data_IF_876066636804
#
_entry.id   IF_876066636804
#
_cell.length_a   1.000
_cell.length_b   1.000
_cell.length_c   1.000
_cell.angle_alpha   90.00
_cell.angle_beta   90.00
_cell.angle_gamma   90.00
#
_symmetry.space_group_name_H-M   'P 1'
#
loop_
_entity.id
_entity.type
_entity.pdbx_description
1 polymer ?
#
# COMPACT_ATOMS: atom_id res chain seq x y z
N UNK A 1 -5.53 13.33 4.46
CA UNK A 1 -5.58 12.17 3.76
C UNK A 1 -5.89 10.91 4.68
N UNK A 2 -6.59 10.02 3.38
CA UNK A 2 -6.33 8.54 4.14
C UNK A 2 -5.67 7.41 4.06
N UNK A 3 -5.37 6.73 4.68
CA UNK A 3 -3.89 5.67 4.85
C UNK A 3 -5.22 4.01 5.01
N UNK A 4 -4.89 3.35 3.66
CA UNK A 4 -5.42 2.28 3.91
C UNK A 4 -4.31 0.63 3.71
N UNK A 5 -4.05 0.01 4.60
CA UNK A 5 -3.21 -1.39 4.61
C UNK A 5 -4.29 -2.23 3.60
N UNK A 6 -3.22 -2.72 2.57
CA UNK A 6 -3.69 -4.02 1.55
C UNK A 6 -4.50 -5.19 2.66
N UNK A 7 -5.82 -5.38 2.23
CA UNK A 7 -6.26 -6.33 2.80
C UNK A 7 -5.79 -7.59 2.94
N UNK A 8 -6.43 -8.53 3.62
CA UNK A 8 -5.23 -9.74 3.87
C UNK A 8 -4.57 -10.40 2.82
N UNK A 9 -3.68 -10.87 2.63
CA UNK A 9 -3.15 -11.80 1.53
C UNK A 9 -2.68 -13.00 1.67
N UNK A 10 -2.59 -14.17 1.51
CA UNK A 10 -2.18 -15.50 1.10
C UNK A 10 -0.90 -15.50 2.22
N UNK A 11 0.13 -14.64 1.95
CA UNK A 11 1.22 -14.41 3.02
C UNK A 11 1.16 -14.42 4.31
N UNK A 12 -0.06 -13.33 4.33
CA UNK A 12 -0.49 -12.99 5.60
C UNK A 12 -1.39 -13.73 6.28
N UNK A 13 -1.77 -14.83 6.28
CA UNK A 13 -2.73 -15.97 5.91
C UNK A 13 -1.79 -17.06 6.54
N UNK A 14 -0.80 -17.22 5.93
CA UNK A 14 0.53 -18.50 6.74
C UNK A 14 1.54 -17.63 7.32
N UNK A 15 1.87 -16.68 7.04
CA UNK A 15 3.09 -15.88 7.62
C UNK A 15 2.85 -15.59 9.42
N UNK A 16 1.46 -15.40 9.37
CA UNK A 16 0.80 -14.49 10.79
C UNK A 16 0.89 -15.59 11.82
N UNK A 17 0.38 -16.89 11.79
CA UNK A 17 0.47 -17.68 12.84
C UNK A 17 1.61 -18.48 12.81
N UNK A 18 2.48 -18.21 12.14
CA UNK A 18 3.98 -19.39 11.97
C UNK A 18 5.18 -18.85 12.16
N UNK A 19 4.74 -17.40 11.59
CA UNK A 19 6.38 -16.44 11.56
C UNK A 19 7.38 -17.22 10.40
N UNK A 20 6.86 -18.07 9.44
CA UNK A 20 7.85 -18.51 8.40
C UNK A 20 7.03 -18.36 6.94
N UNK A 21 8.14 -17.81 6.43
CA UNK A 21 7.69 -17.15 5.06
C UNK A 21 6.93 -18.56 4.34
N UNK A 22 6.09 -18.13 3.76
CA UNK A 22 5.34 -19.42 3.06
C UNK A 22 6.31 -19.28 1.53
N UNK A 23 7.11 -18.75 1.01
CA UNK A 23 7.91 -18.59 -0.11
C UNK A 23 6.88 -18.30 -0.97
N UNK A 24 5.56 -17.59 -1.31
CA UNK A 24 4.63 -16.81 -1.97
C UNK A 24 5.16 -15.25 -2.66
N UNK A 25 5.23 -14.91 -3.97
CA UNK A 25 5.92 -13.86 -4.48
C UNK A 25 4.70 -13.52 -4.75
N UNK A 26 4.51 -12.08 -4.72
CA UNK A 26 3.30 -10.96 -5.31
C UNK A 26 2.00 -11.75 -4.68
N UNK A 27 1.67 -12.10 -3.50
CA UNK A 27 0.75 -13.03 -3.01
C UNK A 27 -0.67 -12.00 -3.18
N UNK A 28 -1.66 -12.39 -3.51
CA UNK A 28 -3.20 -12.18 -4.00
C UNK A 28 -3.61 -12.00 -2.34
N UNK A 29 -4.81 -11.59 -2.49
CA UNK A 29 -5.83 -11.40 -1.32
C UNK A 29 -6.93 -12.83 -1.01
N UNK A 30 -6.70 -12.96 0.13
CA UNK A 30 -7.71 -13.75 0.33
C UNK A 30 -9.24 -13.65 0.42
N UNK A 31 -9.88 -14.32 0.38
CA UNK A 31 -11.79 -14.41 0.27
C UNK A 31 -11.71 -13.06 1.67
N UNK A 32 -11.31 -13.09 2.97
CA UNK A 32 -10.52 -12.35 3.94
C UNK A 32 -10.52 -10.80 3.61
N UNK A 33 -9.39 -11.00 2.56
CA UNK A 33 -8.83 -9.76 2.27
C UNK A 33 -10.05 -9.19 1.17
N UNK A 34 -9.73 -9.98 0.27
CA UNK A 34 -11.49 -9.36 -0.51
C UNK A 34 -12.75 -8.44 0.43
N UNK A 35 -12.83 -9.41 1.08
CA UNK A 35 -14.14 -8.64 2.08
C UNK A 35 -13.66 -7.31 3.33
N UNK A 36 -12.23 -7.12 3.41
CA UNK A 36 -12.01 -6.00 4.41
C UNK A 36 -11.64 -4.88 3.34
N UNK A 37 -11.53 -5.34 2.12
CA UNK A 37 -11.51 -4.07 0.80
C UNK A 37 -13.13 -3.54 0.71
N UNK A 38 -13.65 -4.40 0.70
CA UNK A 38 -15.57 -4.20 0.45
C UNK A 38 -15.74 -3.06 1.66
N UNK A 39 -15.34 -3.33 3.05
CA UNK A 39 -15.54 -3.32 4.06
C UNK A 39 -14.71 -1.48 4.06
N UNK A 40 -13.72 -1.48 3.35
CA UNK A 40 -12.90 0.06 3.27
C UNK A 40 -13.54 0.65 2.48
N UNK A 41 -14.22 0.17 1.33
CA UNK A 41 -14.72 0.81 0.37
C UNK A 41 -15.90 1.57 0.97
N UNK A 42 -16.62 0.29 1.56
CA UNK A 42 -17.82 1.20 2.50
C UNK A 42 -17.98 2.45 3.66
N UNK A 43 -16.57 2.11 4.01
CA UNK A 43 -16.01 3.40 4.86
C UNK A 43 -16.31 4.82 4.55
N UNK A 44 -15.04 4.42 3.16
CA UNK A 44 -14.98 5.85 2.39
C UNK A 44 -15.83 6.37 1.56
N UNK A 45 -17.21 5.30 0.74
CA UNK A 45 -17.84 5.92 0.22
C UNK A 45 -18.74 7.28 0.39
N UNK A 46 -18.46 7.71 1.69
CA UNK A 46 -18.85 9.26 1.90
C UNK A 46 -17.74 10.66 1.42
N UNK A 47 -16.01 10.25 1.55
CA UNK A 47 -14.85 10.59 1.51
C UNK A 47 -15.14 11.37 -0.26
N UNK A 48 -14.82 12.53 0.22
CA UNK A 48 -14.76 13.13 -1.67
C UNK A 48 -13.02 12.78 -1.51
N UNK A 49 -13.07 11.54 -2.30
CA UNK A 49 -11.64 11.50 -2.64
C UNK A 49 -11.17 11.81 -4.26
N UNK A 50 -10.00 13.14 -4.51
CA UNK A 50 -9.72 12.92 -5.88
C UNK A 50 -8.29 12.76 -6.53
N UNK A 51 -7.78 11.75 -5.72
CA UNK A 51 -6.66 10.91 -5.61
C UNK A 51 -6.42 10.02 -5.16
N UNK A 52 -5.86 8.65 -5.98
CA UNK A 52 -5.73 7.47 -5.51
C UNK A 52 -4.77 6.74 -5.70
N UNK A 53 -3.78 6.99 -4.45
CA UNK A 53 -2.38 6.72 -4.77
C UNK A 53 -2.38 5.09 -4.44
N UNK A 54 -1.65 3.85 -5.25
CA UNK A 54 -1.70 2.90 -4.90
C UNK A 54 -0.33 2.18 -5.46
N UNK A 55 0.13 1.10 -4.54
CA UNK A 55 1.69 0.46 -4.42
C UNK A 55 1.45 -0.54 -5.44
N UNK A 56 2.48 -0.50 -6.40
CA UNK A 56 2.25 -1.85 -7.47
C UNK A 56 2.52 -3.47 -7.30
N UNK A 57 2.15 -4.00 -5.84
CA UNK A 57 1.86 -5.23 -5.08
C UNK A 57 0.18 -5.26 -5.71
N UNK A 58 0.02 -6.52 -6.20
CA UNK A 58 -1.06 -7.59 -6.79
C UNK A 58 -2.06 -7.16 -5.48
N UNK A 59 -1.32 -7.55 -3.75
CA UNK A 59 -2.53 -6.99 -2.89
C UNK A 59 -3.23 -5.88 -2.54
N UNK A 60 -2.30 -4.77 -2.72
CA UNK A 60 -2.59 -3.48 -3.03
C UNK A 60 -3.50 -3.45 -4.04
N UNK A 61 -3.37 -3.70 -4.76
CA UNK A 61 -4.44 -3.25 -6.23
C UNK A 61 -5.78 -4.04 -6.19
N UNK A 62 -5.72 -5.28 -6.02
CA UNK A 62 -6.98 -5.99 -5.57
C UNK A 62 -7.68 -5.22 -4.34
N UNK A 63 -6.86 -4.61 -3.13
CA UNK A 63 -7.61 -3.80 -2.24
C UNK A 63 -8.65 -2.80 -2.45
N UNK A 64 -7.96 -1.72 -4.13
CA UNK A 64 -8.58 -0.76 -4.39
C UNK A 64 -9.51 -1.11 -5.29
N UNK A 65 -9.40 -1.77 -6.01
CA UNK A 65 -10.66 -2.08 -7.01
C UNK A 65 -12.13 -2.01 -6.42
N UNK A 66 -12.74 -2.38 -5.02
CA UNK A 66 -13.60 -1.88 -4.92
C UNK A 66 -13.77 -0.29 -4.53
N UNK A 67 -12.99 0.32 -4.10
CA UNK A 67 -13.36 2.06 -3.71
C UNK A 67 -12.91 2.44 -5.34
N UNK A 68 -12.50 1.83 -6.77
CA UNK A 68 -12.48 2.69 -7.16
C UNK A 68 -13.41 2.33 -7.94
N UNK A 69 -14.34 1.41 -8.11
CA UNK A 69 -15.83 1.03 -8.49
C UNK A 69 -16.82 2.26 -8.04
N UNK A 70 -16.05 3.05 -6.70
CA UNK A 70 -17.29 3.98 -6.01
C UNK A 70 -17.11 5.39 -6.59
N UNK A 71 -15.76 5.17 -6.56
CA UNK A 71 -14.84 7.01 -6.52
C UNK A 71 -14.51 7.47 -8.13
N UNK A 72 -14.84 8.40 -8.12
CA UNK A 72 -14.33 9.12 -9.92
C UNK A 72 -12.70 10.20 -9.54
N UNK A 73 -11.84 9.05 -9.16
CA UNK A 73 -10.57 10.19 -8.95
C UNK A 73 -9.13 9.59 -9.69
N UNK A 74 -8.19 10.40 -9.72
CA UNK A 74 -7.27 9.92 -10.55
C UNK A 74 -6.37 8.83 -10.12
N UNK A 75 -6.02 8.12 -10.38
CA UNK A 75 -5.26 6.67 -9.96
C UNK A 75 -3.78 7.13 -9.86
N UNK A 76 -3.23 6.82 -9.50
CA UNK A 76 -1.57 6.93 -9.43
C UNK A 76 -0.56 5.77 -8.63
N UNK A 77 -0.36 4.51 -9.59
CA UNK A 77 0.57 3.68 -9.28
C UNK A 77 1.93 4.23 -8.94
N UNK A 78 2.25 3.81 -7.50
CA UNK A 78 3.77 4.52 -7.18
C UNK A 78 4.67 3.49 -6.13
N UNK A 79 6.02 3.45 -7.08
CA UNK A 79 6.33 1.91 -6.06
C UNK A 79 7.38 2.68 -5.07
N UNK A 80 7.28 3.70 -4.92
CA UNK A 80 8.09 4.44 -3.83
C UNK A 80 7.06 4.10 -2.83
N UNK A 81 5.58 4.06 -2.76
CA UNK A 81 5.01 3.91 -1.65
C UNK A 81 4.92 1.97 -1.89
N UNK A 82 5.98 1.73 -1.71
CA UNK A 82 5.31 -0.43 -1.87
C UNK A 82 6.35 -0.90 -0.46
N UNK A 83 5.80 -1.98 -0.27
CA UNK A 83 6.56 -2.15 0.80
C UNK A 83 7.51 -2.27 1.40
N UNK A 84 8.48 -2.80 2.76
CA UNK A 84 9.89 -2.91 2.84
C UNK A 84 10.14 -4.36 2.65
N UNK A 85 10.95 -4.60 1.64
CA UNK A 85 11.96 -5.52 0.92
C UNK A 85 12.02 -6.42 2.32
N UNK A 86 11.68 -7.41 2.73
CA UNK A 86 12.15 -8.29 3.51
C UNK A 86 11.91 -9.76 3.67
N UNK A 87 10.56 -9.94 2.39
CA UNK A 87 10.38 -11.85 2.58
C UNK A 87 10.10 -11.82 1.05
N UNK A 88 9.83 -12.96 0.52
CA UNK A 88 9.54 -13.39 -0.60
C UNK A 88 8.06 -12.89 -1.29
N UNK A 89 7.16 -12.58 -0.65
CA UNK A 89 6.05 -11.38 -1.25
C UNK A 89 6.20 -10.47 -1.45
N UNK A 90 7.57 -9.84 -1.10
CA UNK A 90 7.81 -8.58 -1.43
C UNK A 90 8.67 -8.43 -2.87
N UNK A 91 8.88 -9.19 -3.47
CA UNK A 91 9.53 -9.49 -5.15
C UNK A 91 7.88 -9.49 -5.81
N UNK A 92 7.99 -8.31 -6.71
CA UNK A 92 6.80 -7.79 -7.36
C UNK A 92 6.54 -8.36 -8.37
N UNK A 93 5.66 -8.32 -9.12
CA UNK A 93 4.89 -8.81 -10.57
C UNK A 93 5.72 -7.77 -11.54
N UNK A 94 6.35 -8.08 -13.06
CA UNK A 94 6.60 -7.15 -13.71
C UNK A 94 6.03 -6.36 -14.50
N UNK A 95 5.93 -5.01 -14.96
CA UNK A 95 5.16 -4.14 -15.50
C UNK A 95 4.45 -4.88 -16.79
N UNK A 96 4.87 -5.98 -17.38
CA UNK A 96 4.22 -6.10 -18.39
C UNK A 96 2.95 -6.99 -17.64
N UNK A 97 3.32 -7.97 -16.75
CA UNK A 97 2.55 -9.13 -16.76
C UNK A 97 1.18 -8.06 -15.22
N UNK A 98 1.64 -7.08 -14.52
CA UNK A 98 0.40 -6.07 -14.02
C UNK A 98 -0.27 -5.52 -14.99
N UNK A 99 0.09 -4.95 -16.38
CA UNK A 99 -0.85 -4.74 -17.20
C UNK A 99 -1.48 -5.50 -17.54
N UNK A 100 -1.49 -6.89 -17.86
CA UNK A 100 -2.37 -7.92 -18.19
C UNK A 100 -3.12 -8.18 -16.93
N UNK A 101 -3.13 -7.88 -15.82
CA UNK A 101 -3.66 -8.41 -14.52
C UNK A 101 -4.88 -7.20 -14.55
N UNK A 102 -3.97 -6.16 -14.86
CA UNK A 102 -4.80 -4.73 -14.42
C UNK A 102 -4.96 -4.32 -15.79
N UNK A 103 -5.34 -4.42 -16.60
CA UNK A 103 -5.50 -3.23 -17.49
C UNK A 103 -5.92 -1.77 -17.79
N UNK A 104 -6.52 -1.61 -16.71
CA UNK A 104 -7.45 -0.69 -16.64
C UNK A 104 -6.18 0.75 -15.98
N UNK A 105 -4.86 0.34 -15.39
CA UNK A 105 -4.31 1.17 -15.04
C UNK A 105 -2.68 1.08 -15.82
N UNK A 106 -1.75 2.47 -15.35
CA UNK A 106 -0.48 2.44 -16.45
C UNK A 106 0.42 2.06 -15.58
N UNK A 107 1.10 1.26 -15.86
CA UNK A 107 2.55 0.57 -15.28
C UNK A 107 3.34 0.98 -16.17
N UNK A 108 3.86 1.50 -17.00
CA UNK A 108 4.80 1.96 -17.85
C UNK A 108 5.92 2.33 -17.73
N UNK A 109 5.64 3.31 -16.71
CA UNK A 109 6.62 4.23 -15.85
C UNK A 109 7.19 3.44 -14.97
N UNK A 110 6.54 2.35 -14.27
CA UNK A 110 7.75 1.75 -13.33
C UNK A 110 9.03 1.08 -13.83
N UNK A 111 9.52 1.02 -13.12
CA UNK A 111 11.28 0.29 -13.42
C UNK A 111 10.85 -1.44 -13.49
N UNK A 112 11.81 -1.81 -13.98
CA UNK A 112 12.27 -2.77 -14.13
C UNK A 112 13.80 -3.25 -13.78
N UNK A 113 13.44 -4.05 -12.09
CA UNK A 113 12.47 -4.40 -11.23
C UNK A 113 11.99 -2.84 -10.39
N UNK A 114 10.55 -2.83 -10.00
CA UNK A 114 10.11 -1.17 -9.33
C UNK A 114 10.62 -2.11 -7.93
N UNK A 115 10.97 -3.19 -7.45
CA UNK A 115 10.96 -3.90 -5.96
C UNK A 115 12.42 -3.43 -5.90
N UNK A 116 13.00 -3.49 -4.04
CA UNK A 116 14.34 -3.32 -3.76
C UNK A 116 14.85 -5.01 -3.94
N UNK A 117 16.02 -5.09 -4.31
CA UNK A 117 16.80 -6.27 -4.51
C UNK A 117 18.21 -5.65 -3.70
N UNK A 118 19.18 -5.81 -2.73
CA UNK A 118 19.14 -7.24 -1.53
C UNK A 118 17.28 -6.32 -0.73
N UNK A 119 17.21 -6.90 0.42
CA UNK A 119 16.63 -6.42 1.44
C UNK A 119 16.42 -5.10 1.72
N UNK A 120 15.93 -4.41 2.02
CA UNK A 120 15.63 -3.08 2.63
C UNK A 120 15.50 -2.61 3.90
N UNK A 121 16.42 -1.81 4.24
CA UNK A 121 17.03 -1.62 5.61
C UNK A 121 15.41 -0.56 5.85
N UNK A 122 15.67 -0.53 7.65
CA UNK A 122 14.26 0.52 7.98
C UNK A 122 15.14 2.01 7.78
N UNK A 123 15.97 2.38 7.73
CA UNK A 123 16.68 3.16 7.21
C UNK A 123 15.87 4.02 5.94
N UNK A 124 16.08 3.00 4.89
CA UNK A 124 15.73 3.39 3.48
C UNK A 124 14.42 3.59 3.38
N UNK A 125 13.33 2.75 4.15
CA UNK A 125 11.73 2.69 4.03
C UNK A 125 12.04 3.97 4.57
N UNK A 126 12.12 4.35 5.98
CA UNK A 126 12.15 5.73 7.12
C UNK A 126 12.04 7.00 5.81
N UNK A 127 12.91 6.69 4.46
CA UNK A 127 13.59 7.69 4.27
C UNK A 127 12.50 8.09 2.94
N UNK A 128 12.21 7.10 2.49
CA UNK A 128 11.15 6.98 1.35
C UNK A 128 9.79 7.36 2.15
N UNK A 129 9.55 7.06 3.13
CA UNK A 129 8.07 7.97 3.74
C UNK A 129 8.25 9.22 4.22
N UNK A 130 9.47 9.77 4.19
CA UNK A 130 9.97 11.18 4.49
C UNK A 130 9.57 11.81 3.16
N UNK A 131 9.92 11.04 2.50
CA UNK A 131 9.55 12.08 0.85
C UNK A 131 8.77 12.17 0.64
N UNK A 132 7.66 10.81 0.46
CA UNK A 132 6.21 11.29 0.17
C UNK A 132 5.77 11.97 1.43
N UNK A 133 5.95 11.89 2.49
CA UNK A 133 5.11 12.81 3.67
C UNK A 133 5.74 14.39 3.24
N UNK A 134 6.64 14.57 2.54
CA UNK A 134 7.20 16.09 1.89
C UNK A 134 6.75 16.23 0.75
N UNK A 135 6.35 15.07 0.19
CA UNK A 135 5.36 15.11 -1.38
C UNK A 135 3.97 15.50 -1.34
N UNK A 136 3.67 15.06 0.07
CA UNK A 136 2.05 15.49 0.40
C UNK A 136 1.75 16.46 1.05
N UNK A 137 2.22 16.79 1.95
CA UNK A 137 2.53 18.20 2.64
C UNK A 137 2.67 19.17 1.81
N UNK A 138 3.02 19.42 0.50
CA UNK A 138 3.14 20.41 -0.81
C UNK A 138 2.04 20.52 -1.54
N UNK A 139 1.10 19.40 -1.63
CA UNK A 139 -0.04 19.23 -1.69
C UNK A 139 -1.51 19.94 -1.40
N UNK A 140 -2.40 20.59 -2.04
CA UNK A 140 -3.23 21.29 -1.68
C UNK A 140 -4.80 19.70 -1.99
N UNK A 141 -4.55 18.84 -2.76
CA UNK A 141 -5.33 17.63 -2.82
C UNK A 141 -5.09 16.56 -1.70
N UNK A 142 -3.85 17.27 -0.67
CA UNK A 142 -3.89 15.86 -0.11
C UNK A 142 -4.73 15.35 0.85
N UNK A 143 -5.71 16.15 1.71
CA UNK A 143 -6.74 15.94 2.27
C UNK A 143 -7.94 14.59 1.55
N UNK A 144 -7.82 14.92 0.12
CA UNK A 144 -8.65 14.48 -0.26
C UNK A 144 -8.04 13.11 -0.98
N UNK A 145 -6.99 12.64 -0.78
CA UNK A 145 -5.67 11.48 -1.34
C UNK A 145 -6.35 10.92 -0.66
N UNK A 146 -6.02 9.02 -0.70
CA UNK A 146 -6.12 8.14 -0.47
C UNK A 146 -4.94 7.26 -0.91
N UNK A 147 -3.85 6.82 0.15
CA UNK A 147 -3.00 6.33 -0.02
C UNK A 147 -3.42 4.44 0.48
N UNK A 148 -2.89 3.79 -0.60
CA UNK A 148 -3.22 1.78 -0.81
C UNK A 148 -1.58 1.74 -0.47
N UNK A 149 -1.39 0.56 0.67
CA UNK A 149 -0.17 0.45 1.04
C UNK A 149 -0.04 -0.52 2.36
N UNK A 150 1.03 -0.65 2.59
CA UNK A 150 1.87 -1.64 3.44
C UNK A 150 1.79 -1.67 4.60
N UNK A 151 1.96 -2.33 5.32
CA UNK A 151 2.42 -2.55 6.83
C UNK A 151 3.38 -0.95 7.34
N UNK A 152 4.82 -1.83 6.92
CA UNK A 152 6.25 -1.25 7.15
C UNK A 152 6.42 0.13 6.33
N UNK A 153 5.87 0.24 5.01
CA UNK A 153 5.47 1.59 4.72
C UNK A 153 4.77 2.47 5.68
N UNK A 154 3.24 2.18 5.92
CA UNK A 154 2.15 3.00 7.03
C UNK A 154 3.62 3.42 8.31
N UNK A 155 4.00 2.32 8.37
CA UNK A 155 4.53 2.44 9.89
C UNK A 155 5.34 3.53 9.79
N UNK A 156 6.35 3.41 9.39
CA UNK A 156 7.61 4.73 9.14
C UNK A 156 6.59 5.97 8.31
N UNK A 157 5.84 6.01 7.61
CA UNK A 157 4.85 7.03 7.24
C UNK A 157 3.93 8.06 8.27
N UNK A 158 3.30 6.99 9.34
CA UNK A 158 2.50 7.81 10.38
C UNK A 158 2.71 7.11 11.80
N UNK A 159 4.05 6.55 11.90
CA UNK A 159 4.31 5.89 13.67
C UNK A 159 2.80 4.96 13.66
N UNK A 160 1.96 4.74 12.90
CA UNK A 160 0.99 3.95 13.34
C UNK A 160 0.93 2.30 12.88
N UNK A 161 1.13 1.46 13.47
CA UNK A 161 0.70 0.00 12.65
C UNK A 161 -1.06 0.13 12.30
N UNK A 162 -1.30 -0.43 11.35
CA UNK A 162 -2.69 -1.08 10.79
C UNK A 162 -2.56 -2.51 11.03
N UNK A 163 -3.62 -3.18 11.16
CA UNK A 163 -4.14 -4.16 10.51
C UNK A 163 -4.64 -4.55 8.87
N UNK A 164 -4.69 -5.39 8.92
CA UNK A 164 -4.86 -5.71 7.34
C UNK A 164 -6.54 -5.22 6.89
N UNK A 165 -6.32 -4.37 6.03
CA UNK A 165 -7.22 -3.76 5.47
C UNK A 165 -8.13 -2.43 6.44
N UNK A 166 -7.43 -1.72 7.50
CA UNK A 166 -7.61 -0.98 8.44
C UNK A 166 -7.17 0.24 7.51
N UNK A 167 -8.22 1.58 7.97
CA UNK A 167 -8.37 2.71 7.22
C UNK A 167 -7.82 3.97 8.60
N UNK A 168 -6.93 4.42 8.31
CA UNK A 168 -6.67 5.74 9.26
C UNK A 168 -6.46 7.09 8.31
N UNK A 169 -6.88 8.25 9.29
CA UNK A 169 -7.10 9.37 8.69
C UNK A 169 -6.08 10.20 8.55
N UNK A 170 -4.58 10.45 8.25
CA UNK A 170 -3.66 11.33 8.69
C UNK A 170 -3.13 12.63 7.60
N UNK A 171 -2.73 13.16 8.57
CA UNK A 171 -2.85 15.07 8.39
C UNK A 171 -0.27 14.58 8.07
N UNK A 172 -0.19 14.90 6.32
CA UNK A 172 0.58 14.80 5.87
C UNK A 172 2.02 15.06 6.73
N UNK A 173 1.45 16.51 6.97
CA UNK A 173 2.42 17.31 7.81
C UNK A 173 2.77 16.79 9.44
N UNK A 174 2.64 15.82 9.40
CA UNK A 174 2.74 15.20 10.97
C UNK A 174 4.22 14.03 10.77
N UNK A 175 5.26 14.09 11.75
CA UNK A 175 6.10 13.23 11.70
C UNK A 175 6.29 12.67 13.00
N UNK A 176 6.08 11.35 12.54
CA UNK A 176 5.89 10.32 14.00
C UNK A 176 7.08 10.85 14.99
N UNK A 177 7.11 10.81 16.23
CA UNK A 177 8.11 10.66 17.29
C UNK A 177 8.89 9.49 17.42
N UNK A 178 8.22 8.50 16.87
CA UNK A 178 8.53 6.94 17.29
C UNK A 178 7.67 6.13 16.51
N UNK A 179 9.01 5.42 15.76
CA UNK A 179 8.64 4.05 15.02
C UNK A 179 8.68 2.88 15.46
N UNK A 180 7.65 2.28 16.10
CA UNK A 180 7.81 1.04 16.88
C UNK A 180 7.94 -0.27 15.92
N UNK A 181 8.95 -0.49 15.47
CA UNK A 181 8.70 -2.00 14.26
C UNK A 181 8.47 -3.25 15.21
N UNK A 182 8.14 -3.54 16.23
CA UNK A 182 7.98 -4.36 16.67
C UNK A 182 6.30 -4.77 17.44
N UNK A 183 5.56 -3.61 17.11
CA UNK A 183 4.30 -3.24 17.32
C UNK A 183 3.28 -4.29 16.38
#
# INVERSE_FOLDING_TARGET
MFLLRHGQSYFNLHFTPTRIDPGIEDPELTDLGVAQAEAAASQLARASLTRIIISPYTRALQTAEPILKVHQASVHIMHEVRERAAFVCDVGSSPELLSARFPHHDFKHLPSPWWSEPVETLEATVARADAFRALMAARDDSATTLLVSHWAFILALSGKSLSNGELLEYEPGTTPDRIDWES
#
